data_IF_187539552262
#
_entry.id   IF_187539552262
#
_cell.length_a   1.000
_cell.length_b   1.000
_cell.length_c   1.000
_cell.angle_alpha   90.00
_cell.angle_beta   90.00
_cell.angle_gamma   90.00
#
_symmetry.space_group_name_H-M   'P 1'
#
loop_
_entity.id
_entity.type
_entity.pdbx_description
1 polymer ?
#
# COMPACT_ATOMS: atom_id res chain seq x y z
N UNK A 1 43.49 -18.24 -9.26
CA UNK A 1 42.91 -17.69 -7.49
C UNK A 1 41.97 -17.31 -7.70
N UNK A 2 40.81 -17.92 -7.26
CA UNK A 2 39.09 -17.00 -7.64
C UNK A 2 39.53 -15.87 -6.26
N UNK A 3 39.09 -14.46 -6.41
CA UNK A 3 39.35 -13.54 -5.89
C UNK A 3 37.72 -13.52 -5.24
N UNK A 4 37.39 -14.36 -3.34
CA UNK A 4 36.55 -13.77 -2.78
C UNK A 4 35.82 -12.25 -2.78
N UNK A 5 34.71 -12.27 -3.05
CA UNK A 5 34.30 -10.89 -2.53
C UNK A 5 34.33 -10.39 -1.49
N UNK A 6 34.51 -9.26 -0.77
CA UNK A 6 34.58 -9.14 0.39
C UNK A 6 33.16 -9.37 1.03
N UNK A 7 33.17 -10.14 1.86
CA UNK A 7 31.63 -10.25 3.07
C UNK A 7 31.01 -8.18 3.06
N UNK A 8 29.71 -8.61 2.93
CA UNK A 8 28.99 -7.52 3.11
C UNK A 8 29.51 -7.27 4.44
N UNK A 9 29.51 -5.61 5.20
CA UNK A 9 29.58 -5.28 6.52
C UNK A 9 28.07 -6.15 7.10
N UNK A 10 28.32 -6.91 8.29
CA UNK A 10 27.39 -6.96 8.78
C UNK A 10 26.92 -5.65 9.82
N UNK A 11 25.33 -5.30 9.18
CA UNK A 11 24.56 -4.14 9.45
C UNK A 11 24.69 -4.02 11.05
N UNK A 12 25.23 -2.99 11.25
CA UNK A 12 25.05 -3.11 13.09
C UNK A 12 23.74 -2.77 13.10
N UNK A 13 23.05 -3.60 14.52
CA UNK A 13 22.13 -3.82 14.96
C UNK A 13 21.36 -2.66 15.60
N UNK A 14 20.71 -2.09 15.12
CA UNK A 14 19.64 -0.89 15.52
C UNK A 14 19.98 -1.23 16.59
N UNK A 15 20.37 -0.08 17.59
CA UNK A 15 19.73 0.00 19.02
C UNK A 15 18.59 0.80 19.17
N UNK A 16 17.32 -0.29 19.49
CA UNK A 16 15.92 0.26 20.18
C UNK A 16 15.78 1.62 21.25
N UNK A 17 15.50 2.40 21.12
CA UNK A 17 15.24 3.39 22.04
C UNK A 17 14.02 3.49 22.07
N UNK A 18 13.32 4.08 23.14
CA UNK A 18 11.91 4.77 23.87
C UNK A 18 11.52 5.67 22.18
N UNK A 19 9.69 5.55 22.38
CA UNK A 19 9.56 6.20 21.40
C UNK A 19 9.78 7.64 21.65
N UNK A 20 10.05 7.87 23.16
CA UNK A 20 9.64 9.20 23.12
C UNK A 20 11.11 10.25 22.42
N UNK A 21 10.61 11.30 22.10
CA UNK A 21 11.95 12.45 21.36
C UNK A 21 10.88 13.39 20.33
N UNK A 22 11.83 14.18 19.74
CA UNK A 22 11.25 15.25 19.04
C UNK A 22 10.56 14.77 17.48
N UNK A 23 9.05 15.39 17.11
CA UNK A 23 8.59 14.86 16.04
C UNK A 23 9.58 14.73 15.00
N UNK A 24 9.03 13.80 14.27
CA UNK A 24 9.73 13.59 12.67
C UNK A 24 9.82 15.07 11.64
N UNK A 25 10.87 15.01 11.24
CA UNK A 25 10.68 16.30 10.21
C UNK A 25 10.21 16.16 9.12
N UNK A 26 9.70 17.28 8.41
CA UNK A 26 8.60 16.95 7.47
C UNK A 26 9.44 16.09 5.94
N UNK A 27 10.59 16.23 5.83
CA UNK A 27 11.07 15.71 5.31
C UNK A 27 11.15 14.23 5.34
N UNK A 28 11.20 13.67 6.36
CA UNK A 28 10.90 11.96 6.36
C UNK A 28 9.24 11.74 6.27
N UNK A 29 8.31 12.74 5.89
CA UNK A 29 6.99 12.23 5.59
C UNK A 29 6.61 12.14 3.88
N UNK A 30 7.93 11.96 3.49
CA UNK A 30 7.73 12.68 1.96
C UNK A 30 7.84 11.22 1.03
N UNK A 31 8.26 10.18 1.29
CA UNK A 31 8.36 8.76 0.91
C UNK A 31 8.66 8.24 2.68
N UNK A 32 7.98 6.49 2.11
CA UNK A 32 8.17 5.26 2.56
C UNK A 32 10.25 5.36 2.81
N UNK A 33 11.19 5.62 2.07
CA UNK A 33 12.27 5.56 2.63
C UNK A 33 12.84 6.85 3.11
N UNK A 34 12.30 7.50 3.36
CA UNK A 34 12.90 8.86 3.92
C UNK A 34 12.23 8.65 5.41
N UNK A 35 10.53 7.89 5.63
CA UNK A 35 10.78 7.72 7.06
C UNK A 35 11.39 6.11 7.49
N UNK A 36 11.67 5.39 6.52
CA UNK A 36 12.43 4.15 7.11
C UNK A 36 13.59 4.65 7.82
N UNK A 37 14.60 5.78 7.16
CA UNK A 37 15.72 6.17 7.41
C UNK A 37 15.31 6.83 8.68
N UNK A 38 14.53 8.14 9.13
CA UNK A 38 14.06 8.34 9.96
C UNK A 38 14.10 7.38 11.56
N UNK A 39 13.25 6.32 11.16
CA UNK A 39 13.55 5.25 11.74
C UNK A 39 14.25 4.08 12.76
N UNK A 40 15.21 4.13 11.28
CA UNK A 40 16.51 3.44 11.68
C UNK A 40 17.32 4.63 12.81
N UNK A 41 17.80 5.61 11.96
CA UNK A 41 18.35 7.00 12.79
C UNK A 41 17.83 7.05 14.40
N UNK A 42 16.58 6.89 14.62
CA UNK A 42 15.98 7.61 16.10
C UNK A 42 15.97 6.27 16.83
N UNK A 43 16.16 4.97 16.53
CA UNK A 43 16.28 3.43 17.05
C UNK A 43 14.73 3.00 17.36
N UNK A 44 13.63 3.24 16.26
CA UNK A 44 12.75 3.00 16.07
C UNK A 44 12.28 1.66 15.32
N UNK A 45 13.84 1.15 14.65
CA UNK A 45 13.58 -0.05 13.85
C UNK A 45 14.32 -0.65 14.00
N UNK A 46 13.36 -2.35 14.06
CA UNK A 46 14.12 -3.27 14.01
C UNK A 46 13.96 -3.60 12.58
N UNK A 47 15.93 -4.20 12.08
CA UNK A 47 15.98 -4.65 10.74
C UNK A 47 16.86 -5.91 11.18
N UNK A 48 16.33 -6.66 10.02
CA UNK A 48 17.11 -7.93 9.46
C UNK A 48 17.90 -8.05 8.08
N UNK A 49 18.75 -8.85 8.22
CA UNK A 49 18.81 -9.35 6.70
C UNK A 49 18.98 -10.61 6.66
N UNK A 50 18.33 -11.64 7.51
CA UNK A 50 17.40 -12.61 7.47
C UNK A 50 16.81 -13.15 6.59
N UNK A 51 16.64 -13.83 5.56
CA UNK A 51 15.58 -14.15 4.80
C UNK A 51 13.75 -14.07 4.99
N UNK A 52 12.93 -13.76 4.72
CA UNK A 52 11.66 -14.17 4.76
C UNK A 52 10.67 -14.55 3.68
N UNK A 53 9.82 -15.06 4.11
CA UNK A 53 9.31 -15.55 2.63
C UNK A 53 7.39 -15.10 3.22
N UNK A 54 6.44 -14.85 1.93
CA UNK A 54 5.91 -14.07 2.02
C UNK A 54 4.42 -15.00 2.28
N UNK A 55 4.94 -16.42 2.45
CA UNK A 55 4.15 -17.71 3.09
C UNK A 55 3.96 -18.12 4.19
N UNK A 56 2.94 -17.34 4.99
CA UNK A 56 3.21 -17.46 6.79
C UNK A 56 4.23 -16.59 7.40
N UNK A 57 5.15 -16.60 6.92
CA UNK A 57 6.64 -16.13 7.83
C UNK A 57 6.46 -14.96 8.55
N UNK A 58 6.71 -13.93 7.13
CA UNK A 58 6.43 -12.14 7.62
C UNK A 58 5.02 -11.94 8.64
N UNK A 59 3.84 -12.52 8.20
CA UNK A 59 2.66 -12.27 9.00
C UNK A 59 2.53 -13.16 10.36
N UNK A 60 3.25 -14.18 10.33
CA UNK A 60 3.29 -15.30 11.66
C UNK A 60 4.26 -14.10 12.76
N UNK A 61 5.35 -13.70 12.34
CA UNK A 61 6.32 -12.82 12.58
C UNK A 61 5.90 -11.29 13.06
N UNK A 62 5.08 -10.73 12.14
CA UNK A 62 4.29 -9.34 12.19
C UNK A 62 3.43 -10.08 13.57
N UNK A 63 2.91 -10.80 13.92
CA UNK A 63 1.59 -10.90 14.55
C UNK A 63 2.07 -11.09 16.17
N UNK A 64 3.29 -12.05 16.09
CA UNK A 64 4.64 -12.29 17.77
C UNK A 64 4.97 -10.97 17.91
N UNK A 65 5.11 -9.78 17.18
CA UNK A 65 5.22 -8.40 17.55
C UNK A 65 4.24 -7.61 17.32
N UNK A 66 2.93 -7.54 17.60
CA UNK A 66 1.75 -6.84 17.27
C UNK A 66 2.18 -5.88 18.57
N UNK A 67 1.81 -4.62 18.29
CA UNK A 67 1.98 -3.67 19.15
C UNK A 67 3.17 -3.04 19.10
N UNK A 68 4.58 -3.63 18.82
CA UNK A 68 6.42 -3.48 18.58
C UNK A 68 6.78 -2.59 17.96
N UNK A 69 7.60 -1.96 17.57
CA UNK A 69 8.34 -1.21 16.32
C UNK A 69 8.09 -1.90 15.11
N UNK A 70 8.43 -0.81 13.93
CA UNK A 70 8.48 -1.51 12.92
C UNK A 70 9.35 -2.51 12.37
N UNK A 71 8.72 -3.44 11.72
CA UNK A 71 10.22 -4.55 11.26
C UNK A 71 10.31 -3.91 9.76
N UNK A 72 11.95 -4.04 9.66
CA UNK A 72 12.28 -4.35 8.04
C UNK A 72 13.36 -5.27 7.88
N UNK A 73 12.40 -6.24 7.16
CA UNK A 73 13.57 -7.45 6.27
C UNK A 73 14.04 -7.19 4.87
N UNK A 74 15.45 -6.75 4.83
CA UNK A 74 16.13 -6.78 4.05
C UNK A 74 15.99 -7.90 3.03
N UNK A 75 15.76 -8.80 3.27
CA UNK A 75 16.02 -9.95 2.18
C UNK A 75 14.39 -10.84 1.87
N UNK A 76 13.79 -10.69 1.05
CA UNK A 76 12.57 -11.44 0.64
C UNK A 76 12.43 -12.72 -0.04
N UNK A 77 12.13 -13.51 0.14
CA UNK A 77 12.64 -14.84 -0.63
C UNK A 77 11.56 -15.00 -1.88
N UNK A 78 12.59 -15.08 -2.66
CA UNK A 78 12.06 -15.30 -4.27
C UNK A 78 11.69 -13.35 -4.84
N UNK A 79 12.34 -12.69 -4.19
CA UNK A 79 12.24 -11.10 -4.59
C UNK A 79 13.40 -10.49 -4.41
N UNK A 80 14.93 -10.46 -5.07
CA UNK A 80 15.34 -10.07 -5.30
C UNK A 80 15.71 -8.68 -4.96
N UNK A 81 14.63 -7.50 -5.60
CA UNK A 81 14.58 -6.37 -5.36
C UNK A 81 13.55 -5.54 -4.48
N UNK A 82 13.23 -6.51 -4.05
CA UNK A 82 12.17 -6.19 -2.60
C UNK A 82 12.37 -6.01 -1.31
N UNK A 83 12.63 -5.45 -0.42
CA UNK A 83 12.41 -5.31 0.70
C UNK A 83 11.19 -5.07 1.39
N UNK A 84 10.49 -5.65 2.62
CA UNK A 84 9.19 -5.90 3.29
C UNK A 84 9.68 -5.15 4.68
N UNK A 85 8.41 -4.06 4.75
CA UNK A 85 8.03 -3.55 5.97
C UNK A 85 6.91 -4.02 6.63
N UNK A 86 7.11 -3.85 7.87
CA UNK A 86 5.58 -4.60 8.35
C UNK A 86 5.62 -3.48 10.02
N UNK A 87 4.40 -4.18 10.58
CA UNK A 87 4.16 -3.18 12.01
C UNK A 87 3.98 -1.93 11.76
N UNK A 88 4.30 -1.10 10.73
CA UNK A 88 4.52 0.39 10.44
C UNK A 88 3.67 1.14 10.84
N UNK A 89 2.36 1.04 11.38
CA UNK A 89 1.44 1.67 12.00
C UNK A 89 0.95 0.86 13.00
N UNK A 90 1.69 -0.30 13.73
CA UNK A 90 1.99 -1.14 15.40
C UNK A 90 1.75 -0.41 16.58
N UNK A 91 2.43 0.80 16.61
CA UNK A 91 2.75 1.17 17.87
C UNK A 91 1.89 2.96 18.10
N UNK A 92 0.95 3.09 18.79
CA UNK A 92 0.80 4.57 18.44
C UNK A 92 2.21 5.42 19.47
N UNK A 93 2.58 5.21 20.05
CA UNK A 93 3.76 6.32 20.32
C UNK A 93 4.82 7.00 19.20
N UNK A 94 4.74 5.65 18.36
CA UNK A 94 5.72 6.26 17.22
C UNK A 94 5.32 6.41 16.28
N UNK A 95 3.56 6.12 16.16
CA UNK A 95 2.99 6.98 15.04
C UNK A 95 2.84 8.35 15.57
N UNK A 96 2.55 8.54 17.28
CA UNK A 96 2.26 10.03 17.25
C UNK A 96 3.65 11.14 17.04
N UNK A 97 4.67 10.49 17.43
CA UNK A 97 5.85 11.05 17.23
C UNK A 97 6.19 11.71 15.14
N UNK A 98 5.59 10.34 15.11
CA UNK A 98 5.69 10.49 13.49
C UNK A 98 5.07 11.59 12.83
N UNK A 99 4.14 11.84 13.07
CA UNK A 99 3.26 13.11 12.47
C UNK A 99 3.37 14.50 13.47
N UNK A 100 3.75 14.04 14.87
CA UNK A 100 4.31 15.21 15.99
C UNK A 100 2.59 15.53 16.68
N UNK A 101 2.22 14.47 16.99
CA UNK A 101 1.07 14.50 17.60
C UNK A 101 1.32 14.28 19.20
N UNK A 102 0.97 15.65 19.73
CA UNK A 102 1.42 14.95 21.30
C UNK A 102 0.49 13.84 22.28
N UNK A 103 -0.87 13.62 22.08
CA UNK A 103 -1.57 12.77 22.47
C UNK A 103 -2.68 12.24 21.63
N UNK A 104 -3.17 10.87 21.92
CA UNK A 104 -4.52 10.95 21.15
C UNK A 104 -5.76 11.57 20.58
N UNK A 105 -5.86 12.96 21.82
CA UNK A 105 -6.71 14.02 21.57
C UNK A 105 -6.40 14.89 20.72
N UNK A 106 -5.03 15.13 20.30
CA UNK A 106 -4.15 16.10 19.50
C UNK A 106 -4.73 15.37 18.35
N UNK A 107 -3.92 14.11 18.13
CA UNK A 107 -3.88 12.83 16.95
C UNK A 107 -5.65 13.34 16.13
N UNK A 108 -6.89 13.48 17.16
CA UNK A 108 -8.01 13.19 16.67
C UNK A 108 -8.26 14.64 15.97
N UNK A 109 -7.86 15.91 16.62
CA UNK A 109 -8.40 17.25 16.28
C UNK A 109 -7.35 17.16 15.43
N UNK A 110 -5.90 17.15 14.95
CA UNK A 110 -5.85 17.28 13.90
C UNK A 110 -5.81 16.57 12.47
N UNK A 111 -6.50 15.57 12.59
CA UNK A 111 -7.12 14.57 11.33
C UNK A 111 -8.73 14.95 11.63
N UNK A 112 -9.37 15.38 12.24
CA UNK A 112 -10.20 16.20 11.90
C UNK A 112 -10.17 17.66 11.05
N UNK A 113 -9.38 18.25 11.29
CA UNK A 113 -8.79 19.65 10.69
C UNK A 113 -8.22 18.88 9.21
N UNK A 114 -7.47 18.61 9.34
CA UNK A 114 -7.03 17.70 8.07
C UNK A 114 -7.67 17.41 6.87
N UNK A 115 -9.25 16.55 7.42
CA UNK A 115 -10.07 16.45 6.06
C UNK A 115 -10.86 17.34 6.23
N UNK A 116 -11.00 18.56 7.03
CA UNK A 116 -11.91 19.76 6.83
C UNK A 116 -11.51 20.63 5.80
N UNK A 117 -9.73 20.86 5.85
CA UNK A 117 -8.47 21.47 5.36
C UNK A 117 -7.47 20.87 4.63
N UNK A 118 -8.39 19.75 3.65
CA UNK A 118 -7.48 19.17 2.78
C UNK A 118 -6.09 20.03 1.96
N UNK A 119 -4.72 19.81 2.19
CA UNK A 119 -4.14 21.19 0.96
C UNK A 119 -3.76 20.08 -0.07
N UNK A 120 -4.18 20.69 -0.88
CA UNK A 120 -4.82 20.17 -2.72
C UNK A 120 -3.38 19.55 -3.09
N UNK A 121 -3.48 18.15 -3.91
CA UNK A 121 -2.13 17.84 -4.36
C UNK A 121 -1.49 18.48 -5.54
N UNK A 122 -0.45 18.26 -5.90
CA UNK A 122 0.82 19.09 -7.19
C UNK A 122 1.38 17.94 -8.06
N UNK A 123 0.47 18.65 -9.18
CA UNK A 123 0.91 17.70 -10.43
C UNK A 123 2.57 17.40 -10.15
N UNK A 124 3.37 16.60 -10.94
CA UNK A 124 4.78 16.89 -10.87
C UNK A 124 4.96 16.25 -12.56
N UNK A 125 6.10 16.55 -13.07
CA UNK A 125 6.36 15.88 -14.36
C UNK A 125 7.37 14.07 -13.66
N UNK A 126 7.09 13.07 -14.67
CA UNK A 126 7.53 11.89 -14.86
C UNK A 126 8.98 12.09 -14.38
N UNK A 127 10.01 12.80 -14.89
CA UNK A 127 11.17 12.99 -14.39
C UNK A 127 11.44 13.23 -12.94
N UNK A 128 10.56 13.75 -12.18
CA UNK A 128 10.67 13.77 -10.78
C UNK A 128 9.70 12.77 -10.01
N UNK A 129 9.35 12.28 -10.86
CA UNK A 129 8.41 11.29 -9.82
C UNK A 129 9.57 10.00 -9.48
N UNK A 130 9.58 9.28 -8.29
CA UNK A 130 10.59 8.38 -7.93
C UNK A 130 9.80 6.79 -8.85
N UNK A 131 8.59 6.87 -8.42
CA UNK A 131 7.75 5.55 -8.99
C UNK A 131 7.90 5.54 -10.68
N UNK A 132 8.24 6.51 -11.43
CA UNK A 132 8.38 6.57 -12.81
C UNK A 132 9.79 6.03 -13.23
N UNK A 133 11.20 5.83 -12.63
CA UNK A 133 11.83 5.54 -12.87
C UNK A 133 12.09 4.22 -13.69
N UNK A 134 11.34 3.28 -13.61
CA UNK A 134 11.28 1.96 -14.28
C UNK A 134 9.80 2.10 -14.71
N UNK A 135 8.98 1.46 -15.77
CA UNK A 135 8.02 1.72 -16.55
C UNK A 135 8.41 -0.11 -17.47
N UNK A 136 7.25 -0.82 -16.87
CA UNK A 136 7.17 -2.47 -17.56
C UNK A 136 6.13 -2.33 -18.05
N UNK A 137 5.93 -2.82 -19.67
CA UNK A 137 4.55 -2.96 -20.21
C UNK A 137 4.64 -4.27 -20.71
N UNK A 138 5.66 -4.85 -21.25
CA UNK A 138 5.75 -6.15 -21.76
C UNK A 138 5.69 -7.59 -21.04
N UNK A 139 6.42 -7.58 -19.38
CA UNK A 139 6.77 -8.82 -18.50
C UNK A 139 5.11 -8.01 -17.88
N UNK A 140 3.86 -8.23 -17.58
CA UNK A 140 3.29 -8.07 -16.68
C UNK A 140 2.42 -8.93 -15.85
N UNK A 141 3.78 -10.14 -15.27
CA UNK A 141 2.97 -10.67 -14.01
C UNK A 141 3.40 -10.44 -12.78
N UNK A 142 2.55 -9.95 -12.66
CA UNK A 142 2.38 -9.44 -11.31
C UNK A 142 2.91 -9.46 -9.78
N UNK A 143 2.84 -10.49 -9.72
CA UNK A 143 3.12 -11.57 -9.09
C UNK A 143 4.78 -11.72 -9.17
N UNK A 144 5.36 -11.21 -10.06
CA UNK A 144 7.10 -10.96 -10.01
C UNK A 144 7.49 -9.56 -9.48
N UNK A 145 6.66 -8.91 -9.29
CA UNK A 145 6.70 -7.29 -8.83
C UNK A 145 7.02 -6.97 -7.87
N UNK A 146 5.45 -7.27 -7.50
CA UNK A 146 4.81 -7.10 -6.10
C UNK A 146 4.79 -8.17 -5.53
N UNK A 147 4.81 -8.37 -4.35
CA UNK A 147 5.46 -9.30 -3.37
C UNK A 147 3.79 -9.51 -2.43
N UNK A 148 3.98 -10.53 -2.57
CA UNK A 148 2.28 -10.83 -1.89
C UNK A 148 2.45 -11.37 -0.79
N UNK A 149 1.75 -12.29 -0.06
CA UNK A 149 1.53 -12.95 1.81
C UNK A 149 0.40 -13.51 1.59
N UNK A 150 0.38 -14.43 2.63
CA UNK A 150 -0.37 -15.20 2.77
C UNK A 150 -1.02 -15.14 4.60
N UNK A 151 -1.83 -15.36 5.13
CA UNK A 151 -1.48 -14.86 6.89
C UNK A 151 -2.28 -15.67 7.74
N UNK A 152 -2.65 -17.01 7.56
CA UNK A 152 -3.28 -18.09 8.01
C UNK A 152 -3.08 -19.53 6.92
N UNK A 153 -3.03 -20.67 7.88
CA UNK A 153 -2.85 -21.79 6.76
C UNK A 153 -4.01 -22.70 6.50
N UNK A 154 -4.96 -21.48 6.77
CA UNK A 154 -6.47 -22.16 6.23
C UNK A 154 -6.57 -20.95 4.60
N UNK A 155 -5.60 -20.57 4.36
CA UNK A 155 -5.84 -19.32 2.91
C UNK A 155 -4.90 -20.12 1.87
N UNK A 156 -5.82 -20.59 0.67
CA UNK A 156 -4.73 -22.02 -0.41
C UNK A 156 -3.89 -20.83 -1.36
N UNK A 157 -4.20 -19.57 -1.04
CA UNK A 157 -3.90 -18.81 -2.40
C UNK A 157 -2.92 -17.20 -1.23
N UNK A 158 -1.80 -16.98 -2.10
CA UNK A 158 -0.64 -15.91 -1.61
C UNK A 158 -1.44 -14.44 -2.48
N UNK A 159 -1.85 -13.48 -1.87
CA UNK A 159 -2.73 -12.24 -2.02
C UNK A 159 -1.76 -10.87 -1.69
N UNK A 160 -2.62 -9.85 -2.71
CA UNK A 160 -2.10 -8.57 -1.87
C UNK A 160 -2.93 -7.84 -1.29
N UNK A 161 -2.38 -7.83 -0.33
CA UNK A 161 -3.52 -7.42 0.60
C UNK A 161 -3.73 -5.92 0.94
N UNK A 162 -2.61 -4.60 0.30
CA UNK A 162 -1.92 -3.56 0.98
C UNK A 162 -2.09 -2.53 -0.31
N UNK A 163 -2.63 -3.24 -2.02
CA UNK A 163 -3.20 -2.20 -2.59
C UNK A 163 -3.56 -0.98 -2.45
N UNK A 164 -2.86 0.25 -2.68
CA UNK A 164 -3.93 1.35 -2.29
C UNK A 164 -4.28 2.13 -3.81
N UNK A 165 -5.60 2.18 -4.25
CA UNK A 165 -6.45 2.46 -5.43
C UNK A 165 -6.06 4.29 -5.13
N UNK A 166 -5.95 4.46 -6.07
CA UNK A 166 -6.04 5.85 -6.55
C UNK A 166 -6.70 6.50 -7.46
N UNK A 167 -7.84 7.30 -7.42
CA UNK A 167 -8.90 8.06 -8.79
C UNK A 167 -8.70 9.37 -8.41
N UNK A 168 -8.61 9.86 -9.12
CA UNK A 168 -8.57 11.65 -9.06
C UNK A 168 -9.04 11.84 -9.77
N UNK A 169 -9.91 13.74 -9.72
CA UNK A 169 -10.50 14.33 -10.76
C UNK A 169 -11.77 14.00 -10.77
N UNK A 170 -12.07 14.33 -12.55
CA UNK A 170 -13.31 13.79 -13.08
C UNK A 170 -14.17 12.75 -12.53
N UNK A 171 -13.23 11.66 -12.59
CA UNK A 171 -13.42 10.09 -12.21
C UNK A 171 -14.16 9.58 -10.16
N UNK A 172 -13.63 10.78 -9.89
CA UNK A 172 -13.85 11.11 -8.55
C UNK A 172 -14.87 12.43 -8.31
N UNK A 173 -15.36 12.72 -9.03
CA UNK A 173 -16.25 13.86 -8.38
C UNK A 173 -15.58 15.42 -8.19
N UNK A 174 -14.20 15.66 -8.94
CA UNK A 174 -13.65 17.08 -8.58
C UNK A 174 -12.39 16.34 -7.50
N UNK A 175 -13.03 15.46 -6.72
CA UNK A 175 -11.72 15.39 -5.57
C UNK A 175 -10.84 14.30 -5.50
N UNK A 176 -10.28 13.65 -4.48
CA UNK A 176 -9.10 12.36 -4.65
C UNK A 176 -9.37 11.09 -3.92
N UNK A 177 -9.51 10.20 -4.82
CA UNK A 177 -10.19 8.98 -3.40
C UNK A 177 -8.29 7.77 -3.14
N UNK A 178 -8.27 7.58 -2.66
CA UNK A 178 -6.93 6.63 -1.77
C UNK A 178 -7.56 5.61 -0.96
N UNK A 179 -7.28 4.40 -1.10
CA UNK A 179 -7.85 3.41 -0.15
C UNK A 179 -7.45 1.96 -0.47
N UNK A 180 -7.41 1.12 0.73
CA UNK A 180 -7.27 -0.44 0.62
C UNK A 180 -7.82 -1.33 -0.08
N UNK A 181 -7.54 -1.95 -1.18
CA UNK A 181 -7.93 -2.98 -1.79
C UNK A 181 -7.39 -4.07 -1.97
N UNK A 182 -7.93 -5.41 -1.27
CA UNK A 182 -7.14 -6.73 -2.01
C UNK A 182 -7.29 -7.28 -3.03
N UNK A 183 -6.26 -7.64 -3.73
CA UNK A 183 -6.20 -8.69 -4.97
C UNK A 183 -5.51 -10.02 -4.95
N UNK A 184 -5.76 -10.41 -5.72
CA UNK A 184 -5.68 -11.95 -6.44
C UNK A 184 -5.23 -12.19 -7.46
N UNK A 185 -4.29 -11.91 -7.72
CA UNK A 185 -3.56 -12.27 -9.35
C UNK A 185 -3.67 -13.57 -9.93
N UNK A 186 -4.35 -14.25 -10.26
CA UNK A 186 -4.23 -15.39 -10.67
C UNK A 186 -4.07 -15.52 -12.00
N UNK A 187 -3.77 -14.35 -13.22
CA UNK A 187 -3.63 -14.90 -14.50
C UNK A 187 -2.97 -13.50 -14.96
N UNK A 188 -1.71 -13.54 -14.61
CA UNK A 188 -0.36 -12.17 -14.78
C UNK A 188 -0.79 -10.99 -14.62
N UNK A 189 -1.72 -10.51 -15.66
CA UNK A 189 -1.93 -8.74 -15.38
C UNK A 189 -3.51 -9.29 -14.94
N UNK A 190 -3.95 -9.69 -14.64
CA UNK A 190 -5.19 -9.30 -14.00
C UNK A 190 -5.41 -10.02 -13.19
N UNK A 191 -6.22 -9.42 -11.67
CA UNK A 191 -6.11 -9.90 -10.56
C UNK A 191 -7.65 -9.28 -10.25
N UNK A 192 -8.11 -10.11 -9.05
CA UNK A 192 -9.27 -9.75 -8.32
C UNK A 192 -9.21 -8.29 -8.22
N UNK A 193 -10.37 -7.77 -7.72
CA UNK A 193 -9.92 -6.44 -7.17
C UNK A 193 -11.50 -6.14 -6.05
N UNK A 194 -11.29 -6.75 -4.74
CA UNK A 194 -12.18 -6.50 -4.16
C UNK A 194 -12.47 -4.98 -3.29
N UNK A 195 -13.96 -4.86 -3.61
CA UNK A 195 -14.59 -3.57 -3.11
C UNK A 195 -15.47 -3.85 -2.06
N UNK A 196 -15.11 -3.01 -1.16
CA UNK A 196 -15.80 -3.22 0.24
C UNK A 196 -17.26 -2.40 -0.12
N UNK A 197 -18.55 -2.95 0.01
CA UNK A 197 -20.02 -2.25 0.10
C UNK A 197 -19.96 -0.63 0.28
N UNK A 198 -20.16 0.32 -0.02
CA UNK A 198 -20.60 1.45 -0.03
C UNK A 198 -19.37 2.26 0.38
N UNK A 199 -18.03 1.87 -0.04
CA UNK A 199 -16.75 2.68 -0.38
C UNK A 199 -16.88 3.53 -1.07
N UNK A 200 -15.68 4.57 -1.50
CA UNK A 200 -16.09 5.20 -2.54
C UNK A 200 -15.45 4.05 -3.57
N UNK A 201 -14.36 3.74 -3.62
CA UNK A 201 -14.21 2.38 -4.81
C UNK A 201 -15.86 1.62 -5.64
N UNK A 202 -16.73 1.52 -4.38
CA UNK A 202 -17.79 1.24 -4.73
C UNK A 202 -18.48 2.19 -5.16
N UNK A 203 -18.78 3.38 -4.93
CA UNK A 203 -19.74 4.00 -5.66
C UNK A 203 -19.21 4.60 -7.46
N UNK A 204 -17.53 4.74 -7.45
CA UNK A 204 -16.94 4.61 -8.63
C UNK A 204 -17.51 3.48 -9.58
N UNK A 205 -17.47 2.67 -9.07
CA UNK A 205 -17.67 0.92 -9.78
C UNK A 205 -19.07 1.01 -10.01
N UNK A 206 -20.01 1.69 -9.13
CA UNK A 206 -21.42 1.40 -9.74
C UNK A 206 -21.64 2.97 -10.43
N UNK A 207 -21.14 3.75 -10.38
CA UNK A 207 -21.20 4.89 -11.64
C UNK A 207 -21.06 4.34 -12.58
N UNK A 208 -19.92 3.44 -13.43
CA UNK A 208 -19.64 3.23 -14.32
C UNK A 208 -20.06 1.98 -14.53
N UNK A 209 -20.56 1.19 -13.99
CA UNK A 209 -20.82 -0.11 -13.76
C UNK A 209 -21.39 -0.76 -15.56
N UNK A 210 -22.15 -0.11 -16.32
CA UNK A 210 -22.50 -0.36 -17.57
C UNK A 210 -21.55 0.58 -18.55
N UNK A 211 -21.09 1.44 -17.98
CA UNK A 211 -19.89 2.34 -19.30
C UNK A 211 -18.81 1.58 -19.73
N UNK A 212 -17.49 2.37 -20.19
CA UNK A 212 -16.53 1.54 -19.94
C UNK A 212 -15.27 1.21 -18.73
N UNK A 213 -14.51 0.52 -18.86
CA UNK A 213 -13.65 0.58 -17.52
C UNK A 213 -13.09 1.67 -16.77
N UNK A 214 -12.70 1.64 -15.62
CA UNK A 214 -12.36 3.12 -14.72
C UNK A 214 -11.01 2.53 -14.84
N UNK A 215 -10.38 3.90 -15.56
CA UNK A 215 -8.90 3.72 -15.54
C UNK A 215 -8.47 4.01 -13.93
N UNK A 216 -7.15 3.33 -13.01
CA UNK A 216 -6.83 4.34 -11.89
C UNK A 216 -5.76 3.46 -11.52
N UNK A 217 -5.01 4.00 -10.55
CA UNK A 217 -3.47 2.97 -10.30
C UNK A 217 -3.58 2.04 -8.87
N UNK A 218 -2.64 1.55 -8.73
CA UNK A 218 -2.67 0.49 -7.14
C UNK A 218 -1.25 1.07 -6.93
N UNK A 219 -1.17 2.02 -5.63
CA UNK A 219 -0.07 2.13 -5.27
C UNK A 219 0.41 1.43 -3.95
N UNK A 220 1.85 1.15 -3.77
CA UNK A 220 2.76 0.74 -2.90
C UNK A 220 3.87 1.24 -2.48
N UNK A 221 4.27 1.39 -1.05
CA UNK A 221 5.05 2.09 -0.70
C UNK A 221 4.98 3.51 -0.47
N UNK A 222 3.96 4.16 -0.06
CA UNK A 222 3.55 5.36 -0.04
C UNK A 222 4.25 6.44 0.75
N UNK A 223 3.98 7.70 0.55
CA UNK A 223 4.23 8.59 1.75
C UNK A 223 3.32 8.33 2.92
N UNK A 224 3.83 8.61 4.42
CA UNK A 224 3.19 7.50 5.37
C UNK A 224 1.61 8.07 5.78
N UNK A 225 1.65 9.09 5.40
CA UNK A 225 0.33 10.27 6.17
C UNK A 225 -0.36 9.73 4.26
N UNK A 226 -0.30 9.36 3.05
CA UNK A 226 -1.47 8.72 2.28
C UNK A 226 -1.71 7.63 2.62
N UNK A 227 -0.73 6.25 3.01
CA UNK A 227 -1.23 5.71 3.49
C UNK A 227 -1.99 5.11 5.36
N UNK A 228 -2.04 6.15 5.81
CA UNK A 228 -2.53 6.46 6.88
C UNK A 228 -4.34 6.72 6.46
N UNK A 229 -3.95 8.15 5.79
CA UNK A 229 -5.28 8.21 5.31
C UNK A 229 -6.03 7.23 4.51
N UNK A 230 -5.21 6.19 3.63
CA UNK A 230 -6.17 5.07 2.78
C UNK A 230 -6.81 4.25 4.30
N UNK A 231 -6.55 4.29 5.07
CA UNK A 231 -7.00 3.02 6.04
C UNK A 231 -8.69 3.86 6.85
N UNK A 232 -8.64 5.51 6.42
CA UNK A 232 -9.73 5.89 6.77
C UNK A 232 -11.16 5.90 5.79
N UNK A 233 -10.71 4.88 4.79
CA UNK A 233 -11.85 4.66 3.49
C UNK A 233 -13.50 3.95 3.81
N UNK A 234 -13.29 4.24 5.65
CA UNK A 234 -14.84 3.84 5.91
C UNK A 234 -15.48 4.77 6.15
N UNK A 235 -14.86 6.13 6.55
CA UNK A 235 -15.47 7.15 7.48
C UNK A 235 -16.45 7.86 6.30
N UNK A 236 -17.29 7.70 5.68
CA UNK A 236 -17.73 8.59 4.54
C UNK A 236 -19.00 9.40 5.08
N UNK A 237 -18.93 9.71 6.15
CA UNK A 237 -19.89 10.31 7.09
C UNK A 237 -19.38 11.49 6.99
N UNK A 238 -17.81 11.25 6.90
CA UNK A 238 -16.69 12.78 7.56
C UNK A 238 -15.87 12.85 5.84
N UNK A 239 -15.85 11.89 5.45
CA UNK A 239 -15.04 11.50 4.24
C UNK A 239 -16.52 11.78 2.85
N UNK A 240 -17.06 12.50 2.58
CA UNK A 240 -18.62 12.58 1.66
C UNK A 240 -18.27 11.93 0.14
N UNK A 241 -18.85 11.62 -0.93
CA UNK A 241 -18.33 11.06 -2.36
C UNK A 241 -17.93 12.94 -2.56
N UNK A 242 -16.87 12.77 -3.35
CA UNK A 242 -16.02 14.21 -4.16
C UNK A 242 -14.91 14.49 -2.99
N UNK A 243 -14.90 13.99 -1.77
CA UNK A 243 -13.61 14.05 -0.81
C UNK A 243 -12.62 14.34 -1.37
N UNK A 244 -11.52 14.95 -0.59
CA UNK A 244 -10.24 14.89 -1.08
C UNK A 244 -9.39 14.16 -0.12
N UNK A 245 -8.89 12.74 -0.21
CA UNK A 245 -8.62 11.91 0.75
C UNK A 245 -6.87 11.60 0.77
N UNK A 246 -6.22 12.53 -0.64
CA UNK A 246 -4.47 12.44 -0.71
C UNK A 246 -4.71 14.19 0.02
N UNK A 247 -5.69 14.74 -0.84
CA UNK A 247 -5.35 16.34 -0.21
C UNK A 247 -5.31 16.60 1.24
N UNK A 248 -6.35 16.05 2.25
CA UNK A 248 -6.34 15.51 3.63
C UNK A 248 -4.68 14.45 3.74
N UNK A 249 -4.24 13.77 3.35
CA UNK A 249 -2.74 13.55 3.35
C UNK A 249 -1.85 14.40 3.67
N UNK A 250 -1.70 15.21 2.50
CA UNK A 250 -0.94 16.83 2.28
C UNK A 250 -1.19 17.49 3.42
N UNK A 251 -2.54 17.82 4.70
CA UNK A 251 -2.62 18.35 5.46
C UNK A 251 -2.03 17.86 6.79
N UNK A 252 -1.91 16.50 6.66
CA UNK A 252 -0.87 15.38 7.99
C UNK A 252 0.36 15.76 7.80
N UNK A 253 0.54 16.02 6.39
CA UNK A 253 2.35 16.01 6.77
C UNK A 253 2.79 17.61 6.19
N UNK A 254 1.30 18.40 6.35
CA UNK A 254 1.68 19.84 6.15
C UNK A 254 2.26 20.17 4.88
N UNK A 255 2.43 19.61 3.72
CA UNK A 255 2.35 19.83 2.39
C UNK A 255 1.98 18.68 1.04
N UNK A 256 1.71 19.73 0.38
CA UNK A 256 1.27 18.51 -0.97
C UNK A 256 1.58 17.03 -1.22
N UNK A 257 0.61 15.96 -1.34
CA UNK A 257 0.75 14.81 -2.11
C UNK A 257 1.37 15.10 -3.34
N UNK A 258 2.46 15.00 -3.44
CA UNK A 258 2.91 14.60 -5.56
C UNK A 258 2.20 13.34 -6.17
N UNK A 259 1.56 14.21 -7.28
CA UNK A 259 1.00 12.99 -8.45
C UNK A 259 1.99 13.18 -9.74
N UNK A 260 1.80 11.95 -9.98
CA UNK A 260 2.40 11.71 -11.71
C UNK A 260 1.12 11.12 -12.75
N UNK A 261 1.02 11.56 -13.33
CA UNK A 261 0.10 11.30 -14.74
C UNK A 261 0.69 9.62 -14.75
N UNK A 262 -0.26 8.57 -15.00
CA UNK A 262 0.19 7.42 -15.50
C UNK A 262 0.60 6.90 -16.68
N UNK A 263 1.65 6.16 -16.54
CA UNK A 263 2.08 6.03 -18.53
C UNK A 263 1.46 5.25 -19.19
N UNK A 264 0.24 4.33 -18.96
CA UNK A 264 -0.49 3.96 -20.01
C UNK A 264 -2.09 3.84 -19.62
N UNK A 265 -2.66 4.80 -18.68
CA UNK A 265 -4.10 4.80 -18.66
C UNK A 265 -4.23 6.19 -18.10
N UNK A 266 -5.57 7.16 -18.77
CA UNK A 266 -5.43 8.30 -18.00
C UNK A 266 -6.09 8.06 -16.59
N UNK A 267 -4.79 8.01 -15.59
CA UNK A 267 -4.91 8.38 -14.05
C UNK A 267 -3.60 9.21 -13.79
N UNK A 268 -3.97 9.02 -12.28
CA UNK A 268 -2.48 9.63 -11.41
C UNK A 268 -2.01 8.47 -10.70
N UNK A 269 -0.68 8.84 -10.58
CA UNK A 269 -0.11 7.90 -9.44
C UNK A 269 0.60 8.76 -8.66
N UNK A 270 0.45 8.31 -7.35
CA UNK A 270 1.67 8.92 -6.41
C UNK A 270 2.61 8.51 -6.62
N UNK A 271 3.38 10.24 -6.86
CA UNK A 271 4.88 10.46 -7.40
C UNK A 271 5.74 9.42 -6.68
N UNK A 272 6.05 9.88 -5.27
CA UNK A 272 6.75 9.35 -4.19
C UNK A 272 6.44 8.05 -4.01
N UNK A 273 5.60 6.97 -4.11
CA UNK A 273 5.61 5.46 -4.03
C UNK A 273 6.76 5.04 -4.29
N UNK A 274 6.72 3.45 -4.30
CA UNK A 274 7.83 2.69 -4.27
C UNK A 274 7.20 1.66 -5.71
N UNK A 275 5.94 1.68 -5.86
CA UNK A 275 5.11 0.87 -6.81
C UNK A 275 3.88 1.47 -7.16
N UNK A 276 3.50 1.14 -8.62
CA UNK A 276 2.44 1.56 -8.99
C UNK A 276 1.99 0.35 -10.55
N UNK A 277 1.03 -0.08 -9.90
CA UNK A 277 -0.13 -0.91 -10.95
C UNK A 277 -1.21 -0.02 -11.74
N UNK A 278 -0.78 0.27 -13.08
CA UNK A 278 -1.57 0.73 -13.98
C UNK A 278 -2.46 0.17 -14.72
N UNK A 279 -3.95 0.84 -14.83
CA UNK A 279 -4.54 -0.10 -15.46
C UNK A 279 -6.30 0.02 -15.41
N UNK A 280 -6.81 -0.98 -15.72
CA UNK A 280 -8.71 -0.39 -15.85
C UNK A 280 -9.31 -1.22 -14.91
N UNK A 281 -10.21 -0.74 -14.15
CA UNK A 281 -11.37 -1.78 -13.49
C UNK A 281 -12.51 -2.25 -14.53
N UNK A 282 -12.57 -3.62 -14.26
CA UNK A 282 -13.66 -4.32 -15.03
C UNK A 282 -14.68 -4.30 -14.18
N UNK A 283 -15.66 -3.71 -14.04
CA UNK A 283 -16.82 -4.08 -12.97
C UNK A 283 -17.84 -5.53 -13.38
N UNK A 284 -18.24 -5.56 -14.69
CA UNK A 284 -18.47 -6.62 -14.78
C UNK A 284 -17.36 -8.49 -15.60
N UNK A 285 -16.43 -7.78 -15.39
CA UNK A 285 -15.85 -9.24 -15.13
C UNK A 285 -15.10 -9.90 -14.08
N UNK A 286 -16.21 -10.75 -13.58
CA UNK A 286 -15.75 -10.71 -11.95
C UNK A 286 -15.63 -12.31 -12.12
N UNK A 287 -14.31 -12.66 -10.77
CA UNK A 287 -13.52 -13.82 -11.11
C UNK A 287 -13.93 -14.35 -9.72
N UNK A 288 -13.87 -15.93 -9.21
CA UNK A 288 -13.65 -15.99 -7.97
C UNK A 288 -12.10 -15.60 -7.22
N UNK A 289 -12.01 -15.12 -5.75
CA UNK A 289 -10.57 -14.80 -5.29
C UNK A 289 -9.98 -16.02 -5.04
N UNK A 290 -10.53 -17.28 -5.23
CA UNK A 290 -9.27 -18.52 -4.77
C UNK A 290 -10.03 -19.56 -6.09
N UNK A 291 -8.67 -20.10 -6.18
CA UNK A 291 -8.81 -21.43 -6.76
C UNK A 291 -10.21 -22.76 -6.93
N UNK A 292 -10.31 -22.67 -5.27
CA UNK A 292 -10.73 -23.66 -4.77
C UNK A 292 -12.50 -23.54 -4.99
N UNK A 293 -12.60 -22.17 -4.77
CA UNK A 293 -14.22 -21.55 -4.79
C UNK A 293 -14.35 -22.06 -6.47
N UNK A 294 -13.27 -20.89 -7.68
CA UNK A 294 -13.78 -21.11 -8.57
C UNK A 294 -14.07 -22.97 -9.20
N UNK A 295 -13.00 -23.84 -8.91
CA UNK A 295 -13.25 -25.24 -9.09
C UNK A 295 -14.70 -25.55 -8.64
N UNK A 296 -15.17 -25.09 -7.18
CA UNK A 296 -16.56 -25.45 -6.67
C UNK A 296 -17.88 -24.49 -7.17
N UNK A 297 -17.63 -23.52 -7.36
CA UNK A 297 -18.53 -22.49 -8.59
C UNK A 297 -19.63 -22.21 -7.14
N UNK A 298 -18.53 -21.86 -5.95
CA UNK A 298 -19.71 -21.03 -4.72
C UNK A 298 -18.75 -20.08 -4.10
N UNK A 299 -19.56 -19.13 -3.67
CA UNK A 299 -19.11 -18.33 -3.45
C UNK A 299 -19.18 -18.42 -1.44
N UNK A 300 -18.73 -17.98 -0.67
CA UNK A 300 -18.74 -17.26 0.74
C UNK A 300 -18.88 -18.80 1.76
N UNK A 301 -18.38 -19.82 1.13
CA UNK A 301 -17.62 -21.10 1.85
C UNK A 301 -16.16 -21.15 2.33
N UNK A 302 -15.01 -20.81 1.40
CA UNK A 302 -14.09 -21.33 1.05
C UNK A 302 -13.29 -20.59 1.92
N UNK A 303 -12.15 -20.25 2.56
CA UNK A 303 -11.63 -19.24 3.09
C UNK A 303 -10.69 -18.36 2.01
N UNK A 304 -10.58 -16.94 2.49
CA UNK A 304 -9.78 -16.46 1.40
C UNK A 304 -8.62 -15.68 2.63
N UNK A 305 -8.89 -14.99 3.35
CA UNK A 305 -8.36 -13.83 4.39
C UNK A 305 -8.68 -13.27 5.16
N UNK A 306 -7.69 -13.01 6.56
CA UNK A 306 -8.73 -13.10 7.50
C UNK A 306 -8.52 -11.74 8.05
N UNK A 307 -9.94 -11.30 8.08
CA UNK A 307 -10.41 -9.76 8.25
C UNK A 307 -10.56 -9.32 9.65
N UNK A 308 -10.78 -8.09 9.35
CA UNK A 308 -10.36 -7.18 10.63
C UNK A 308 -11.18 -7.38 11.57
N UNK A 309 -12.29 -7.90 12.08
CA UNK A 309 -13.35 -8.62 12.95
C UNK A 309 -12.20 -9.45 13.75
N UNK A 310 -11.24 -10.07 13.24
CA UNK A 310 -10.80 -11.28 13.93
C UNK A 310 -10.73 -12.82 13.34
N UNK A 311 -11.77 -12.84 12.69
CA UNK A 311 -12.36 -13.98 11.52
C UNK A 311 -11.79 -14.38 10.42
N UNK A 312 -11.20 -15.15 10.24
CA UNK A 312 -11.39 -15.52 8.54
C UNK A 312 -12.86 -15.23 7.59
N UNK A 313 -12.00 -14.41 6.46
CA UNK A 313 -13.07 -13.96 5.35
C UNK A 313 -13.32 -14.98 4.57
N UNK A 314 -14.26 -15.06 3.84
CA UNK A 314 -14.72 -16.19 2.86
C UNK A 314 -14.66 -15.90 1.25
N UNK A 315 -14.06 -15.82 0.85
CA UNK A 315 -13.80 -16.00 -0.97
C UNK A 315 -15.32 -15.91 -1.69
N UNK A 316 -15.56 -14.92 -2.52
CA UNK A 316 -16.27 -14.11 -3.44
C UNK A 316 -16.13 -14.23 -4.84
N UNK A 317 -17.01 -13.67 -5.55
CA UNK A 317 -16.48 -13.47 -6.95
C UNK A 317 -16.84 -11.63 -7.01
N UNK A 318 -15.29 -11.35 -7.03
CA UNK A 318 -14.57 -9.55 -7.17
C UNK A 318 -15.03 -9.30 -8.42
N UNK A 319 -15.03 -8.06 -8.96
CA UNK A 319 -14.67 -7.43 -10.05
C UNK A 319 -13.22 -7.29 -10.50
N UNK A 320 -12.28 -7.24 -11.24
CA UNK A 320 -11.20 -7.77 -12.09
C UNK A 320 -10.50 -5.99 -12.36
N UNK A 321 -9.27 -6.35 -11.98
CA UNK A 321 -8.28 -4.82 -12.23
C UNK A 321 -7.56 -5.53 -13.21
N UNK A 322 -7.05 -4.93 -14.60
CA UNK A 322 -6.33 -5.29 -15.73
C UNK A 322 -5.70 -4.97 -15.56
N UNK A 323 -4.42 -4.77 -15.42
CA UNK A 323 -3.00 -4.43 -15.70
C UNK A 323 -2.42 -3.66 -16.80
N UNK A 324 -1.62 -2.99 -17.15
CA UNK A 324 -1.26 -2.26 -18.63
C UNK A 324 0.19 -1.58 -17.94
N UNK A 325 0.43 -1.66 -17.11
CA UNK A 325 1.33 -0.98 -16.98
C UNK A 325 1.85 -1.30 -15.39
N UNK A 326 3.37 -1.89 -15.08
CA UNK A 326 4.27 -1.85 -13.61
C UNK A 326 4.73 -0.58 -13.79
N UNK A 327 4.54 0.32 -12.82
CA UNK A 327 5.81 1.78 -12.85
C UNK A 327 6.86 1.19 -11.33
N UNK A 328 7.77 1.79 -11.34
CA UNK A 328 8.50 1.54 -9.90
C UNK A 328 9.84 2.53 -9.51
N UNK A 329 9.98 2.38 -8.53
CA UNK A 329 11.84 3.05 -8.47
C UNK A 329 12.26 1.91 -9.22
N UNK A 330 13.61 2.46 -9.25
CA UNK A 330 14.51 1.24 -9.80
C UNK A 330 14.74 -0.14 -9.08
N UNK A 331 14.48 -1.31 -9.81
CA UNK A 331 15.39 -2.78 -8.96
C UNK A 331 16.21 -2.22 -8.20
N UNK A 332 17.41 -1.77 -8.37
CA UNK A 332 18.64 -1.67 -7.87
C UNK A 332 18.22 -0.39 -6.97
N UNK A 333 17.57 0.03 -6.43
CA UNK A 333 17.52 0.90 -5.43
C UNK A 333 16.72 -0.06 -4.52
N UNK A 334 16.06 -1.26 -4.93
CA UNK A 334 15.53 -2.16 -3.71
C UNK A 334 14.29 -1.70 -3.02
N UNK A 335 13.24 -1.38 -3.81
CA UNK A 335 12.30 -0.87 -3.45
C UNK A 335 11.45 -1.25 -2.24
N UNK A 336 11.00 -0.62 -1.16
CA UNK A 336 9.77 -1.09 0.05
C UNK A 336 8.80 -1.84 -0.43
N UNK A 337 7.96 -2.64 0.07
CA UNK A 337 6.69 -3.18 0.14
C UNK A 337 6.00 -3.37 1.83
N UNK A 338 5.30 -2.58 1.70
CA UNK A 338 4.40 -2.66 3.48
C UNK A 338 3.23 -3.60 2.47
N UNK A 339 2.92 -4.91 3.33
CA UNK A 339 2.59 -5.79 2.66
C UNK A 339 0.93 -5.95 3.18
N UNK A 340 1.06 -5.65 4.15
CA UNK A 340 -0.65 -5.51 5.43
C UNK A 340 -0.86 -6.95 5.73
#
# INVERSE_FOLDING_TARGET
MAATAPAAPKAAKTALKDAKGPPAPKEALRSLPATVEWLRREGLLMETDSEVSGDLQLTGIQKHFDGSYPILFNRVKGYSHVRAITNFFANMDIVDRLFGWEDRTARTRELAEALTHPIKSEIVAAADAPVMQEVITDDLDVNKYIFPIRHTHLESEITIGSGNSVVVGDKFWGGSHIGYNRMNFRWGNVGTFQISPGSHMWQVMTKYYRDEPVPLTVNFGLPAAATLLAGGGFDYVVLPRGGDELGAAGAVQGYPIRLVKAATVDAYAVADAEYSLEGYLHPRDKRYETAEAEKADIQGRFHFHPEWAGYMGKAYKAPTFHVTAITMRKRSQRPFIYPM
#
